data_IF_819437717979
#
_entry.id   IF_819437717979
#
_cell.length_a   1.000
_cell.length_b   1.000
_cell.length_c   1.000
_cell.angle_alpha   90.00
_cell.angle_beta   90.00
_cell.angle_gamma   90.00
#
_symmetry.space_group_name_H-M   'P 1'
#
loop_
_entity.id
_entity.type
_entity.pdbx_description
1 polymer ?
#
# COMPACT_ATOMS: atom_id res chain seq x y z
N UNK A 1 3.94 9.94 9.13
CA UNK A 1 4.34 8.82 9.64
C UNK A 1 3.37 7.61 10.20
N UNK A 2 2.89 6.50 9.68
CA UNK A 2 1.97 5.72 11.11
C UNK A 2 2.40 4.46 11.56
N UNK A 3 1.94 3.82 12.48
CA UNK A 3 2.09 3.16 13.15
C UNK A 3 2.75 1.60 12.41
N UNK A 4 2.21 1.78 11.32
CA UNK A 4 1.82 0.59 10.17
C UNK A 4 3.13 0.64 8.71
N UNK A 5 3.01 1.46 8.73
CA UNK A 5 3.86 1.88 7.53
C UNK A 5 4.40 3.71 7.29
N UNK A 6 5.41 3.92 5.92
CA UNK A 6 5.43 5.18 6.06
C UNK A 6 4.45 5.93 3.88
N UNK A 7 4.20 6.69 4.18
CA UNK A 7 3.75 7.00 3.08
C UNK A 7 4.23 8.42 2.06
N UNK A 8 4.93 7.69 1.20
CA UNK A 8 5.44 9.02 0.37
C UNK A 8 4.96 9.74 -1.22
N UNK A 9 4.68 10.91 -1.02
CA UNK A 9 4.62 11.35 -2.79
C UNK A 9 5.29 10.59 -3.74
N UNK A 10 5.26 10.62 -5.03
CA UNK A 10 5.70 9.39 -5.87
C UNK A 10 5.17 9.98 -7.04
N UNK A 11 6.19 9.45 -8.33
CA UNK A 11 5.56 10.13 -9.72
C UNK A 11 5.93 9.12 -10.52
N UNK A 12 4.73 8.69 -11.44
CA UNK A 12 4.91 7.68 -12.30
C UNK A 12 5.90 8.25 -13.37
N UNK A 13 6.84 7.37 -13.99
CA UNK A 13 7.75 8.24 -15.15
C UNK A 13 7.40 8.00 -16.27
N UNK A 14 6.26 7.03 -16.71
CA UNK A 14 5.70 7.14 -18.07
C UNK A 14 4.26 8.38 -18.30
N UNK A 15 3.74 8.86 -16.82
CA UNK A 15 2.54 9.87 -17.40
C UNK A 15 3.42 11.17 -16.73
N UNK A 16 4.67 11.31 -15.60
CA UNK A 16 4.66 12.51 -14.75
C UNK A 16 3.25 12.35 -13.78
N UNK A 17 2.43 11.69 -13.81
CA UNK A 17 1.41 11.90 -12.61
C UNK A 17 1.88 11.91 -11.51
N UNK A 18 1.48 12.18 -10.11
CA UNK A 18 1.74 12.66 -8.97
C UNK A 18 0.98 11.47 -8.26
N UNK A 19 1.59 10.45 -7.09
CA UNK A 19 0.30 9.43 -6.39
C UNK A 19 1.16 9.57 -5.17
N UNK A 20 0.54 9.10 -4.06
CA UNK A 20 1.04 8.47 -2.71
C UNK A 20 1.11 6.76 -3.01
N UNK A 21 2.14 6.36 -2.51
CA UNK A 21 3.24 5.38 -2.31
C UNK A 21 3.08 4.86 -0.75
N UNK A 22 2.05 3.88 -0.44
CA UNK A 22 2.02 3.51 1.46
C UNK A 22 2.58 2.43 1.49
N UNK A 23 4.06 2.22 2.13
CA UNK A 23 4.74 0.95 2.07
C UNK A 23 4.70 0.29 3.06
N UNK A 24 4.35 -0.78 3.23
CA UNK A 24 3.98 -1.66 4.21
C UNK A 24 4.72 -2.62 4.52
N UNK A 25 5.00 -2.42 6.22
CA UNK A 25 6.08 -3.84 6.25
C UNK A 25 5.48 -4.94 6.47
N UNK A 26 5.51 -6.02 6.32
CA UNK A 26 5.18 -7.48 6.30
C UNK A 26 6.14 -8.64 6.54
N UNK A 27 5.26 -9.26 8.15
CA UNK A 27 5.88 -10.10 8.56
C UNK A 27 7.00 -11.06 8.12
N UNK A 28 8.01 -11.37 8.12
CA UNK A 28 8.65 -12.30 7.31
C UNK A 28 9.01 -13.78 7.87
N UNK A 29 8.38 -14.26 9.13
CA UNK A 29 8.14 -15.40 10.06
C UNK A 29 7.03 -14.64 10.71
N UNK A 30 6.35 -15.80 11.27
CA UNK A 30 5.34 -16.41 12.71
C UNK A 30 6.07 -15.87 13.78
N UNK A 31 5.34 -14.95 14.68
CA UNK A 31 5.95 -15.00 15.41
C UNK A 31 6.93 -13.28 15.73
N UNK A 32 6.73 -12.82 14.51
CA UNK A 32 7.64 -11.36 14.51
C UNK A 32 6.72 -10.36 15.09
N UNK A 33 7.53 -9.84 15.82
CA UNK A 33 6.13 -7.99 16.36
C UNK A 33 7.16 -7.18 15.35
N UNK A 34 7.71 -7.42 14.27
CA UNK A 34 7.76 -6.30 13.32
C UNK A 34 7.32 -6.50 11.75
N UNK A 35 6.36 -5.43 11.97
CA UNK A 35 5.50 -5.27 10.40
C UNK A 35 4.37 -6.24 10.34
N UNK A 36 3.10 -5.89 9.56
CA UNK A 36 1.49 -6.34 9.73
C UNK A 36 1.54 -8.12 8.86
N UNK A 37 0.22 -8.35 9.37
CA UNK A 37 0.79 -9.80 9.22
C UNK A 37 0.20 -9.73 7.43
N UNK A 38 0.48 -10.71 6.38
CA UNK A 38 0.15 -10.39 5.26
C UNK A 38 -1.16 -10.09 4.83
N UNK A 39 -2.11 -11.16 5.45
CA UNK A 39 -3.39 -11.22 5.40
C UNK A 39 -3.80 -10.06 6.00
N UNK A 40 -3.65 -8.91 6.83
CA UNK A 40 -4.12 -7.86 7.20
C UNK A 40 -3.82 -6.71 6.12
N UNK A 41 -2.89 -6.72 5.05
CA UNK A 41 -2.71 -6.20 4.32
C UNK A 41 -3.28 -6.59 2.88
N UNK A 42 -3.08 -7.82 2.87
CA UNK A 42 -4.22 -8.35 2.05
C UNK A 42 -5.73 -7.89 1.88
N UNK A 43 -6.37 -7.46 3.33
CA UNK A 43 -7.35 -7.19 3.59
C UNK A 43 -7.91 -5.84 2.95
N UNK A 44 -6.72 -4.92 3.14
CA UNK A 44 -6.83 -3.84 2.81
C UNK A 44 -6.96 -3.48 1.40
N UNK A 45 -5.84 -4.16 0.47
CA UNK A 45 -5.76 -4.39 -0.68
C UNK A 45 -7.44 -4.89 -1.48
N UNK A 46 -7.89 -5.92 -1.11
CA UNK A 46 -9.18 -6.21 -1.30
C UNK A 46 -10.05 -5.20 -1.46
N UNK A 47 -10.52 -4.56 -0.30
CA UNK A 47 -11.71 -3.64 -0.03
C UNK A 47 -10.78 -2.07 -1.00
N UNK A 48 -9.65 -1.79 -1.01
CA UNK A 48 -9.40 -0.71 -1.98
C UNK A 48 -9.87 -1.28 -3.40
N UNK A 49 -9.63 -2.01 -3.56
CA UNK A 49 -9.89 -2.63 -5.08
C UNK A 49 -11.28 -2.81 -6.04
N UNK A 50 -12.22 -3.03 -4.62
CA UNK A 50 -13.60 -2.80 -5.09
C UNK A 50 -14.30 -1.40 -4.75
N UNK A 51 -13.48 -0.02 -4.44
CA UNK A 51 -13.90 0.88 -3.70
C UNK A 51 -13.58 1.43 -5.04
N UNK A 52 -14.87 2.24 -5.78
CA UNK A 52 -15.19 3.27 -7.06
C UNK A 52 -15.61 4.09 -6.49
N UNK A 53 -15.38 5.35 -5.87
CA UNK A 53 -16.65 6.45 -6.00
C UNK A 53 -15.28 7.81 -6.02
N UNK A 54 -16.05 8.67 -6.06
CA UNK A 54 -14.93 10.29 -6.68
C UNK A 54 -14.90 10.63 -4.86
N UNK A 55 -15.15 10.58 -3.92
CA UNK A 55 -14.84 11.08 -2.63
C UNK A 55 -14.23 9.72 -2.01
N UNK A 56 -13.77 8.80 -2.91
CA UNK A 56 -12.48 7.86 -1.62
C UNK A 56 -11.61 7.78 -2.63
N UNK A 57 -10.35 7.38 -2.23
CA UNK A 57 -9.03 7.44 -2.70
C UNK A 57 -9.09 6.27 -3.88
N UNK A 58 -8.14 5.92 -4.98
CA UNK A 58 -8.38 4.81 -5.38
C UNK A 58 -6.75 3.96 -5.41
N UNK A 59 -7.07 2.53 -5.31
CA UNK A 59 -5.92 1.91 -5.38
C UNK A 59 -5.30 2.25 -7.10
N UNK A 60 -4.31 2.79 -7.27
CA UNK A 60 -3.79 2.66 -8.66
C UNK A 60 -2.60 1.30 -8.90
N UNK A 61 -1.82 1.16 -8.13
CA UNK A 61 -1.11 -0.03 -8.19
C UNK A 61 -0.64 -0.36 -7.04
N UNK A 62 -0.19 -1.91 -7.39
CA UNK A 62 -0.32 -2.75 -6.04
C UNK A 62 1.62 -3.20 -6.47
N UNK A 63 2.91 -2.78 -5.92
CA UNK A 63 3.77 -3.90 -5.21
C UNK A 63 4.13 -4.33 -4.53
N UNK A 64 4.57 -5.90 -4.36
CA UNK A 64 4.36 -6.68 -3.60
C UNK A 64 5.80 -7.39 -3.70
N UNK A 65 6.87 -7.62 -2.12
CA UNK A 65 8.11 -8.70 -2.31
C UNK A 65 7.58 -9.51 -1.00
N UNK A 66 8.99 -10.27 -0.66
CA UNK A 66 8.60 -11.16 0.56
C UNK A 66 8.76 -10.24 2.04
N UNK A 67 8.92 -8.96 1.85
CA UNK A 67 8.97 -8.28 3.15
C UNK A 67 8.20 -7.04 2.98
N UNK A 68 7.75 -6.73 1.99
CA UNK A 68 7.19 -5.15 1.99
C UNK A 68 6.43 -5.39 0.94
N UNK A 69 5.16 -4.41 1.02
CA UNK A 69 3.80 -4.53 0.15
C UNK A 69 3.76 -2.93 -0.09
N UNK A 70 3.76 -2.18 -0.90
CA UNK A 70 3.46 -1.15 -1.33
C UNK A 70 2.21 -0.90 -2.58
N UNK A 71 1.55 0.44 -1.60
CA UNK A 71 0.15 0.35 -2.45
C UNK A 71 0.14 2.01 -3.29
N UNK A 72 -0.28 1.96 -4.28
CA UNK A 72 0.08 3.64 -4.79
C UNK A 72 -1.45 4.18 -4.77
N UNK A 73 -1.37 4.92 -4.51
CA UNK A 73 -2.62 5.33 -4.11
C UNK A 73 -2.98 6.80 -5.23
N UNK A 74 -4.16 6.90 -5.08
CA UNK A 74 -4.51 8.63 -5.75
C UNK A 74 -4.22 9.51 -5.11
N UNK A 75 -3.40 10.61 -5.25
CA UNK A 75 -3.16 11.49 -4.39
C UNK A 75 -4.03 13.02 -4.82
#
# INVERSE_FOLDING_TARGET
SGHFGVVRRCRERSTGTFYAAKCVKTRRCRGSRRGLERAQVEREVTILRQLRHPNIMRLHDLFASRAEVVLVLEL
#
